data_IF_034921949088
#
_entry.id   IF_034921949088
#
_cell.length_a   1.000
_cell.length_b   1.000
_cell.length_c   1.000
_cell.angle_alpha   90.00
_cell.angle_beta   90.00
_cell.angle_gamma   90.00
#
_symmetry.space_group_name_H-M   'P 1'
#
loop_
_entity.id
_entity.type
_entity.pdbx_description
1 polymer ?
#
# COMPACT_ATOMS: atom_id res chain seq x y z
N UNK A 1 -72.98 70.65 17.52
CA UNK A 1 -73.65 69.96 16.02
C UNK A 1 -72.86 68.29 16.31
N UNK A 2 -73.54 66.54 17.07
CA UNK A 2 -72.68 65.58 17.75
C UNK A 2 -72.62 64.75 15.87
N UNK A 3 -71.62 64.98 15.29
CA UNK A 3 -70.99 64.27 14.37
C UNK A 3 -71.13 62.54 14.70
N UNK A 4 -72.30 61.92 13.98
CA UNK A 4 -72.08 60.63 14.44
C UNK A 4 -71.23 59.65 13.80
N UNK A 5 -70.05 58.87 14.76
CA UNK A 5 -69.28 58.78 14.66
C UNK A 5 -69.64 57.15 14.06
N UNK A 6 -69.35 56.65 12.95
CA UNK A 6 -69.61 55.45 12.28
C UNK A 6 -69.37 54.26 13.49
N UNK A 7 -70.04 53.43 13.76
CA UNK A 7 -69.82 52.74 14.81
C UNK A 7 -69.47 51.24 13.70
N UNK A 8 -67.69 51.02 13.57
CA UNK A 8 -67.43 50.19 12.82
C UNK A 8 -67.76 48.72 13.19
N UNK A 9 -68.38 47.87 12.53
CA UNK A 9 -69.32 46.89 12.66
C UNK A 9 -68.31 45.74 13.09
N UNK A 10 -68.80 44.54 13.65
CA UNK A 10 -67.61 43.95 14.34
C UNK A 10 -67.21 42.52 13.38
N UNK A 11 -68.39 42.53 12.67
CA UNK A 11 -68.54 41.51 11.35
C UNK A 11 -67.55 42.09 10.31
N UNK A 12 -66.93 43.45 10.02
CA UNK A 12 -65.85 44.14 9.01
C UNK A 12 -65.03 43.76 10.04
N UNK A 13 -64.55 44.05 11.30
CA UNK A 13 -63.53 44.12 12.24
C UNK A 13 -62.96 42.37 11.86
N UNK A 14 -63.62 41.06 11.94
CA UNK A 14 -63.93 40.10 11.64
C UNK A 14 -63.23 39.57 10.40
N UNK A 15 -64.11 40.35 9.31
CA UNK A 15 -63.60 39.93 7.85
C UNK A 15 -62.58 40.05 7.88
N UNK A 16 -61.73 41.58 8.31
CA UNK A 16 -60.53 42.02 8.25
C UNK A 16 -59.40 41.39 8.37
N UNK A 17 -59.66 40.96 9.85
CA UNK A 17 -58.86 40.12 10.65
C UNK A 17 -58.57 38.59 9.70
N UNK A 18 -59.60 38.45 9.24
CA UNK A 18 -59.69 36.96 8.72
C UNK A 18 -58.97 37.05 7.19
N UNK A 19 -58.81 38.44 6.67
CA UNK A 19 -58.52 38.82 4.96
C UNK A 19 -57.00 38.68 6.06
N UNK A 20 -56.21 39.51 6.51
CA UNK A 20 -54.79 39.33 7.00
C UNK A 20 -54.40 37.88 7.26
N UNK A 21 -55.10 36.93 8.39
CA UNK A 21 -54.85 35.72 8.68
C UNK A 21 -54.64 34.92 7.46
N UNK A 22 -55.63 35.06 6.44
CA UNK A 22 -55.40 34.38 4.84
C UNK A 22 -53.70 34.80 4.45
N UNK A 23 -54.01 35.97 4.14
CA UNK A 23 -52.60 36.88 3.56
C UNK A 23 -51.54 36.02 4.37
N UNK A 24 -51.49 36.35 5.33
CA UNK A 24 -50.05 35.65 6.08
C UNK A 24 -50.28 34.11 5.73
N UNK A 25 -50.94 33.12 5.58
CA UNK A 25 -50.56 32.09 5.46
C UNK A 25 -50.17 31.46 4.44
N UNK A 26 -51.28 32.80 3.19
CA UNK A 26 -50.88 32.44 1.81
C UNK A 26 -49.10 32.84 1.47
N UNK A 27 -48.67 33.57 2.45
CA UNK A 27 -47.15 33.98 2.40
C UNK A 27 -46.22 33.09 2.91
N UNK A 28 -46.92 32.18 3.71
CA UNK A 28 -45.71 31.09 4.64
C UNK A 28 -45.77 29.74 3.56
N UNK A 29 -47.18 29.74 2.81
CA UNK A 29 -47.08 28.68 2.14
C UNK A 29 -46.46 28.43 1.01
N UNK A 30 -46.17 30.38 0.24
CA UNK A 30 -45.55 30.36 -0.81
C UNK A 30 -44.17 30.27 -0.49
N UNK A 31 -43.88 30.96 0.75
CA UNK A 31 -42.12 30.55 1.37
C UNK A 31 -41.74 29.01 1.44
N UNK A 32 -42.38 28.40 2.06
CA UNK A 32 -42.17 26.80 2.23
C UNK A 32 -41.68 26.45 0.78
N UNK A 33 -43.17 26.50 -0.04
CA UNK A 33 -43.03 26.22 -1.29
C UNK A 33 -41.77 26.08 -2.15
N UNK A 34 -41.51 27.85 -2.24
CA UNK A 34 -40.37 28.35 -3.06
C UNK A 34 -39.42 27.12 -1.99
N UNK A 35 -38.86 27.36 -1.10
CA UNK A 35 -37.52 26.86 -0.23
C UNK A 35 -37.62 25.19 -0.66
N UNK A 36 -38.39 24.61 -0.67
CA UNK A 36 -38.88 23.16 -1.15
C UNK A 36 -38.20 23.01 -2.90
N UNK A 37 -38.59 23.90 -3.77
CA UNK A 37 -38.60 24.11 -5.28
C UNK A 37 -36.92 24.35 -5.03
N UNK A 38 -36.22 24.92 -3.99
CA UNK A 38 -34.52 25.56 -4.78
C UNK A 38 -33.85 24.55 -4.13
N UNK A 39 -34.66 23.59 -2.76
CA UNK A 39 -33.93 21.96 -2.50
C UNK A 39 -33.66 21.25 -3.15
N UNK A 40 -34.92 20.96 -4.00
CA UNK A 40 -34.97 20.16 -5.08
C UNK A 40 -33.61 20.06 -6.33
N UNK A 41 -34.13 21.65 -6.72
CA UNK A 41 -32.83 22.10 -7.99
C UNK A 41 -30.90 21.95 -7.19
N UNK A 42 -31.57 22.29 -6.08
CA UNK A 42 -29.62 21.82 -5.48
C UNK A 42 -29.49 20.43 -5.70
N UNK A 43 -30.77 19.73 -4.85
CA UNK A 43 -30.20 17.91 -4.89
C UNK A 43 -30.07 17.88 -6.59
N UNK A 44 -31.30 18.37 -7.31
CA UNK A 44 -30.79 17.51 -8.48
C UNK A 44 -29.22 17.87 -9.27
N UNK A 45 -28.76 19.09 -9.25
CA UNK A 45 -27.64 19.88 -9.58
C UNK A 45 -26.46 19.36 -8.65
N UNK A 46 -26.19 18.55 -7.51
CA UNK A 46 -25.46 17.62 -6.48
C UNK A 46 -25.23 16.14 -7.49
N UNK A 47 -26.12 16.13 -7.71
CA UNK A 47 -26.11 14.27 -8.60
C UNK A 47 -25.70 14.27 -9.68
N UNK A 48 -25.89 15.82 -10.92
CA UNK A 48 -25.45 15.56 -11.68
C UNK A 48 -24.38 16.24 -11.92
N UNK A 49 -23.75 16.75 -11.36
CA UNK A 49 -22.41 17.64 -11.12
C UNK A 49 -21.26 16.80 -10.19
N UNK A 50 -21.34 15.61 -9.36
CA UNK A 50 -21.08 14.71 -8.29
C UNK A 50 -19.25 15.48 -8.06
N UNK A 51 -19.20 16.83 -7.31
CA UNK A 51 -18.83 17.75 -7.26
C UNK A 51 -17.38 17.01 -6.41
N UNK A 52 -17.96 16.20 -5.57
CA UNK A 52 -16.60 14.86 -4.96
C UNK A 52 -15.50 14.10 -6.21
N UNK A 53 -16.10 14.17 -7.49
CA UNK A 53 -15.37 13.28 -8.35
C UNK A 53 -14.57 14.23 -9.25
N UNK A 54 -14.98 15.96 -9.38
CA UNK A 54 -13.87 17.17 -9.68
C UNK A 54 -13.02 17.28 -8.37
N UNK A 55 -13.21 17.11 -6.98
CA UNK A 55 -12.31 17.53 -5.91
C UNK A 55 -11.23 16.27 -6.25
N UNK A 56 -11.45 15.17 -6.23
CA UNK A 56 -11.05 13.64 -5.99
C UNK A 56 -9.78 13.60 -7.23
N UNK A 57 -10.06 13.72 -8.35
CA UNK A 57 -9.44 14.35 -9.80
C UNK A 57 -8.68 14.86 -9.61
N UNK A 58 -8.95 16.19 -9.51
CA UNK A 58 -7.69 17.32 -8.70
C UNK A 58 -7.39 16.77 -7.42
N UNK A 59 -7.16 16.21 -6.77
CA UNK A 59 -6.17 15.63 -5.98
C UNK A 59 -5.95 14.68 -6.08
N UNK A 60 -5.77 14.25 -6.87
CA UNK A 60 -5.10 12.41 -7.00
C UNK A 60 -4.30 12.55 -8.09
N UNK A 61 -4.74 13.90 -9.33
CA UNK A 61 -3.29 13.91 -9.74
C UNK A 61 -2.07 14.49 -9.77
N UNK A 62 -1.24 13.21 -10.18
CA UNK A 62 -0.03 13.64 -10.10
C UNK A 62 1.16 14.64 -10.53
N UNK A 63 0.80 16.27 -10.40
CA UNK A 63 1.38 17.02 -11.05
C UNK A 63 3.01 17.44 -10.43
N UNK A 64 3.85 17.75 -10.82
CA UNK A 64 5.02 18.49 -10.55
C UNK A 64 4.34 19.46 -9.36
N UNK A 65 5.16 19.16 -8.32
CA UNK A 65 4.41 19.90 -6.88
C UNK A 65 3.88 19.50 -6.37
N UNK A 66 2.87 18.88 -6.97
CA UNK A 66 1.64 18.19 -6.01
C UNK A 66 1.59 17.36 -4.87
N UNK A 67 1.02 17.55 -3.78
CA UNK A 67 0.83 16.32 -2.75
C UNK A 67 0.91 15.27 -2.74
N UNK A 68 0.33 14.93 -3.90
CA UNK A 68 -0.05 13.63 -4.58
C UNK A 68 0.97 12.90 -4.87
N UNK A 69 2.31 13.63 -5.66
CA UNK A 69 3.24 13.16 -6.05
C UNK A 69 4.54 13.14 -4.99
N UNK A 70 4.35 14.25 -4.18
CA UNK A 70 5.34 13.42 -2.94
C UNK A 70 5.05 12.72 -1.77
N UNK A 71 3.39 12.59 -1.83
CA UNK A 71 2.98 11.46 -1.00
C UNK A 71 3.39 9.68 -1.29
N UNK A 72 3.25 9.92 -3.06
CA UNK A 72 3.96 8.28 -3.74
C UNK A 72 5.57 8.52 -3.78
N UNK A 73 6.06 9.73 -4.06
CA UNK A 73 7.43 9.56 -4.05
C UNK A 73 8.10 9.13 -2.78
N UNK A 74 7.69 9.86 -1.60
CA UNK A 74 8.14 9.48 0.52
C UNK A 74 6.85 8.85 1.12
N UNK A 75 6.33 7.98 0.88
CA UNK A 75 5.16 7.53 1.66
C UNK A 75 5.40 7.47 2.54
N UNK A 76 3.93 8.21 3.90
CA UNK A 76 4.55 8.44 5.39
C UNK A 76 4.04 7.03 6.12
N UNK A 77 4.69 5.89 5.24
CA UNK A 77 4.24 4.45 6.47
C UNK A 77 5.31 4.14 6.63
N UNK A 78 5.49 3.32 7.94
CA UNK A 78 6.70 2.29 8.31
C UNK A 78 6.09 1.16 8.34
N UNK A 79 6.87 0.40 7.46
CA UNK A 79 6.52 -1.17 6.47
C UNK A 79 7.95 -1.85 7.37
N UNK A 80 7.60 -2.85 8.32
CA UNK A 80 8.59 -3.86 8.77
C UNK A 80 7.84 -5.43 7.96
N UNK A 81 9.37 -5.63 7.36
CA UNK A 81 9.73 -6.93 7.31
C UNK A 81 10.34 -8.04 8.06
N UNK A 82 9.32 -8.74 8.35
CA UNK A 82 9.44 -10.05 9.16
C UNK A 82 10.29 -11.13 8.20
N UNK A 83 11.63 -11.98 8.61
CA UNK A 83 12.04 -12.63 7.66
C UNK A 83 12.46 -14.14 9.10
N UNK A 84 11.78 -15.21 8.60
CA UNK A 84 11.67 -16.31 9.43
C UNK A 84 12.78 -17.23 8.66
N UNK A 85 13.83 -17.90 9.40
CA UNK A 85 14.43 -18.88 8.48
C UNK A 85 14.65 -19.92 9.15
N UNK A 86 15.43 -21.08 8.21
CA UNK A 86 15.49 -22.21 8.35
C UNK A 86 16.42 -22.96 8.54
N UNK A 87 17.14 -22.93 9.96
CA UNK A 87 18.14 -23.66 10.23
C UNK A 87 18.22 -24.72 10.37
N UNK A 88 19.33 -25.57 9.68
CA UNK A 88 19.07 -26.99 9.31
C UNK A 88 20.20 -27.79 10.56
N UNK A 89 19.85 -28.46 11.55
CA UNK A 89 20.36 -28.66 12.54
C UNK A 89 20.94 -30.14 12.04
N UNK A 90 20.74 -31.13 11.15
CA UNK A 90 21.42 -32.37 11.03
C UNK A 90 21.84 -32.50 9.69
N UNK A 91 23.10 -31.55 9.39
CA UNK A 91 23.43 -31.58 7.70
C UNK A 91 24.66 -32.82 7.87
N UNK A 92 24.97 -33.18 8.53
CA UNK A 92 26.02 -34.00 8.19
C UNK A 92 25.00 -35.66 7.90
N UNK A 93 24.26 -35.87 8.69
CA UNK A 93 23.04 -37.04 8.56
C UNK A 93 22.89 -36.62 7.32
N UNK A 94 21.78 -36.04 6.83
CA UNK A 94 21.46 -35.88 5.87
C UNK A 94 22.34 -36.06 4.41
N UNK A 95 23.02 -35.21 4.40
CA UNK A 95 24.50 -35.52 3.76
C UNK A 95 24.93 -36.91 3.22
N UNK A 96 24.75 -37.73 4.71
CA UNK A 96 25.36 -38.90 4.63
C UNK A 96 24.18 -40.06 3.99
N UNK A 97 23.07 -39.50 3.96
CA UNK A 97 21.82 -40.09 3.55
C UNK A 97 21.23 -41.56 4.48
N UNK A 98 21.66 -40.62 5.60
CA UNK A 98 21.17 -41.42 6.69
C UNK A 98 19.10 -41.39 7.41
N UNK A 99 19.44 -39.58 7.52
CA UNK A 99 18.30 -39.22 7.76
C UNK A 99 17.45 -38.28 7.34
N UNK A 100 16.39 -37.57 7.26
CA UNK A 100 15.65 -36.95 6.43
C UNK A 100 16.04 -35.61 7.10
N UNK A 101 16.22 -34.65 6.16
CA UNK A 101 16.45 -32.61 6.48
C UNK A 101 15.45 -32.18 7.39
N UNK A 102 16.02 -32.33 8.69
CA UNK A 102 15.41 -31.72 10.16
C UNK A 102 16.27 -30.02 9.80
N UNK A 103 15.13 -29.49 10.19
CA UNK A 103 15.38 -27.11 10.01
C UNK A 103 14.29 -27.54 11.21
N UNK A 104 14.85 -26.18 11.64
CA UNK A 104 14.32 -25.27 13.43
C UNK A 104 14.27 -24.17 12.34
N UNK A 105 12.69 -23.65 12.72
CA UNK A 105 12.73 -22.30 12.18
C UNK A 105 13.35 -21.23 13.47
N UNK A 106 13.76 -20.13 13.06
CA UNK A 106 14.57 -19.09 13.90
C UNK A 106 13.93 -17.68 13.51
N UNK A 107 13.96 -17.15 14.39
CA UNK A 107 13.25 -15.52 14.04
C UNK A 107 12.19 -15.14 14.74
N UNK A 108 11.36 -14.13 14.75
CA UNK A 108 11.88 -13.03 13.77
C UNK A 108 13.25 -12.05 13.33
N UNK A 109 13.93 -12.33 12.07
CA UNK A 109 14.51 -11.10 12.13
C UNK A 109 14.04 -9.87 11.67
N UNK A 110 13.57 -8.79 12.26
CA UNK A 110 12.76 -7.39 11.82
C UNK A 110 13.50 -6.19 10.94
N UNK A 111 13.41 -6.03 10.19
CA UNK A 111 13.46 -4.95 9.48
C UNK A 111 12.28 -3.89 8.90
N UNK A 112 12.96 -2.61 8.86
CA UNK A 112 12.31 -1.83 8.43
C UNK A 112 12.68 -1.03 7.55
N UNK A 113 11.67 -1.35 6.53
CA UNK A 113 11.65 -1.24 4.67
C UNK A 113 11.02 0.16 4.71
N UNK A 114 11.93 1.12 4.31
CA UNK A 114 11.48 2.57 3.61
C UNK A 114 11.31 2.58 2.44
N UNK A 115 9.87 3.30 1.59
CA UNK A 115 9.55 2.99 0.02
C UNK A 115 10.42 4.34 0.00
N UNK A 116 10.81 4.67 -1.30
CA UNK A 116 11.03 5.75 -1.90
C UNK A 116 11.41 5.96 -3.46
N UNK A 117 10.74 7.06 -4.22
CA UNK A 117 11.07 7.37 -5.50
C UNK A 117 12.38 8.57 -5.56
N UNK A 118 13.31 7.71 -5.93
CA UNK A 118 14.32 8.54 -6.61
C UNK A 118 14.50 8.71 -7.94
N UNK A 119 15.19 10.29 -8.20
CA UNK A 119 14.89 10.57 -9.74
C UNK A 119 13.58 10.84 -10.26
N UNK A 120 13.02 11.58 -9.45
CA UNK A 120 11.56 11.82 -10.19
C UNK A 120 11.56 12.90 -11.26
N UNK A 121 11.07 12.51 -12.82
CA UNK A 121 10.82 13.17 -13.79
C UNK A 121 9.59 13.24 -13.88
N UNK A 122 8.91 14.16 -14.27
CA UNK A 122 7.50 14.74 -15.19
C UNK A 122 8.08 14.53 -17.09
N UNK A 123 7.67 13.62 -17.39
CA UNK A 123 7.42 13.68 -19.00
C UNK A 123 6.47 14.34 -19.75
N UNK A 124 6.85 15.19 -20.99
CA UNK A 124 5.68 15.70 -22.05
C UNK A 124 4.30 15.15 -22.15
N UNK A 125 4.40 13.51 -22.04
CA UNK A 125 3.28 12.66 -22.44
C UNK A 125 2.68 12.48 -21.44
N UNK A 126 2.98 12.98 -20.08
CA UNK A 126 1.95 12.75 -18.95
C UNK A 126 2.47 11.77 -17.94
N UNK A 127 3.69 11.17 -18.20
CA UNK A 127 4.10 10.39 -17.38
C UNK A 127 4.94 10.21 -16.45
N UNK A 128 5.31 9.35 -15.45
CA UNK A 128 6.27 10.02 -14.18
C UNK A 128 7.69 8.95 -14.59
N UNK A 129 8.77 9.57 -14.41
CA UNK A 129 9.36 7.98 -14.81
C UNK A 129 10.67 8.08 -13.03
N UNK A 130 10.96 7.63 -12.51
CA UNK A 130 11.33 7.23 -11.41
C UNK A 130 12.08 5.96 -11.16
N UNK A 131 13.23 6.14 -10.19
CA UNK A 131 13.83 4.45 -9.92
C UNK A 131 13.25 4.70 -8.17
N UNK A 132 12.54 3.11 -7.97
CA UNK A 132 12.12 2.78 -6.59
C UNK A 132 13.48 2.19 -5.87
N UNK A 133 13.33 3.08 -4.67
CA UNK A 133 14.96 2.39 -3.56
C UNK A 133 13.41 1.73 -2.27
N UNK A 134 14.42 0.71 -1.78
CA UNK A 134 13.88 0.13 -0.57
C UNK A 134 14.63 0.33 0.65
N UNK A 135 15.18 0.84 0.73
CA UNK A 135 16.27 0.96 1.98
C UNK A 135 15.79 -0.13 3.24
N UNK A 136 16.62 -1.02 3.82
CA UNK A 136 16.14 -1.86 4.85
C UNK A 136 17.22 -1.35 5.98
N UNK A 137 16.32 -0.98 7.18
CA UNK A 137 17.59 -0.87 8.36
C UNK A 137 17.38 -1.72 9.60
N UNK A 138 17.71 -2.37 10.11
CA UNK A 138 17.73 -3.39 10.97
C UNK A 138 16.93 -3.01 12.62
N UNK A 139 16.18 -3.81 12.61
CA UNK A 139 15.30 -3.33 14.45
C UNK A 139 15.62 -4.12 15.27
N UNK A 140 16.28 -3.85 15.81
CA UNK A 140 16.56 -4.94 17.16
C UNK A 140 15.61 -5.10 18.24
N UNK A 141 14.72 -4.20 18.62
CA UNK A 141 13.78 -4.14 19.39
C UNK A 141 12.35 -5.42 19.49
N UNK A 142 12.33 -5.25 17.97
CA UNK A 142 11.44 -6.47 17.22
C UNK A 142 11.56 -8.00 16.87
N UNK A 143 13.28 -8.01 17.30
CA UNK A 143 13.97 -9.19 16.46
C UNK A 143 14.23 -9.93 17.99
N UNK A 144 13.82 -11.11 17.51
CA UNK A 144 13.91 -12.33 18.70
C UNK A 144 15.71 -12.86 18.32
N UNK A 145 16.48 -12.67 17.74
CA UNK A 145 17.89 -13.22 16.75
C UNK A 145 18.65 -11.48 16.57
N UNK A 146 20.32 -11.93 16.53
CA UNK A 146 20.92 -10.42 16.12
C UNK A 146 21.49 -10.75 14.66
N UNK A 147 22.09 -9.52 14.07
CA UNK A 147 21.75 -9.55 12.73
C UNK A 147 23.17 -10.66 11.90
N UNK A 148 24.21 -11.38 13.09
CA UNK A 148 25.04 -11.62 12.94
C UNK A 148 25.36 -13.28 13.39
N UNK A 149 23.53 -13.70 13.78
CA UNK A 149 23.96 -15.34 14.20
C UNK A 149 23.97 -16.04 12.65
N UNK A 150 24.90 -17.32 13.20
CA UNK A 150 25.41 -17.87 12.27
C UNK A 150 24.49 -19.27 12.28
N UNK A 151 24.24 -19.14 11.15
CA UNK A 151 22.91 -20.42 10.99
C UNK A 151 23.39 -21.53 9.68
N UNK A 152 23.19 -22.46 9.64
CA UNK A 152 23.21 -23.44 8.58
C UNK A 152 22.11 -23.44 7.74
N UNK A 153 22.18 -23.26 6.30
CA UNK A 153 21.27 -22.70 5.22
C UNK A 153 21.45 -23.68 3.96
N UNK A 154 20.56 -24.13 3.32
CA UNK A 154 21.31 -24.15 1.91
C UNK A 154 21.96 -23.61 1.08
N UNK A 155 22.83 -24.03 0.46
CA UNK A 155 23.17 -22.90 -0.72
C UNK A 155 22.51 -23.12 -1.50
N UNK A 156 21.52 -21.63 -2.05
CA UNK A 156 20.27 -21.20 -2.66
C UNK A 156 21.04 -21.14 -4.15
N UNK A 157 22.49 -20.74 -4.56
CA UNK A 157 22.96 -20.60 -5.87
C UNK A 157 22.90 -22.22 -6.45
N UNK A 158 23.41 -23.37 -5.80
CA UNK A 158 24.14 -24.31 -6.18
C UNK A 158 22.53 -25.17 -6.43
N UNK A 159 21.34 -24.77 -5.01
CA UNK A 159 19.99 -25.18 -5.10
C UNK A 159 19.56 -24.65 -7.09
N UNK A 160 19.68 -23.62 -7.21
CA UNK A 160 18.98 -23.03 -8.43
C UNK A 160 19.83 -23.60 -9.51
N UNK A 161 21.00 -23.53 -9.82
CA UNK A 161 22.00 -24.07 -10.71
C UNK A 161 21.44 -25.77 -11.20
N UNK A 162 21.38 -26.38 -10.30
CA UNK A 162 21.00 -27.93 -10.10
C UNK A 162 19.69 -27.92 -10.44
N UNK A 163 18.54 -27.04 -10.32
CA UNK A 163 17.38 -27.07 -10.97
C UNK A 163 17.63 -26.44 -12.57
N UNK A 164 18.07 -25.75 -13.02
CA UNK A 164 18.17 -25.00 -14.13
C UNK A 164 19.15 -26.57 -15.15
N UNK A 165 19.95 -26.95 -14.84
CA UNK A 165 20.92 -28.27 -15.61
C UNK A 165 19.88 -29.62 -14.96
N UNK A 166 19.21 -29.79 -14.30
CA UNK A 166 18.62 -30.89 -14.23
C UNK A 166 17.18 -30.83 -15.67
N UNK A 167 17.18 -30.08 -15.99
CA UNK A 167 16.45 -29.73 -17.16
C UNK A 167 17.17 -29.46 -18.60
N UNK A 168 18.98 -29.31 -18.64
CA UNK A 168 19.54 -29.71 -19.80
C UNK A 168 19.70 -30.83 -20.61
N UNK A 169 20.30 -30.22 -21.76
CA UNK A 169 20.42 -31.64 -22.60
C UNK A 169 21.29 -32.57 -21.79
N UNK A 170 21.58 -34.08 -22.35
CA UNK A 170 22.45 -35.03 -21.82
C UNK A 170 24.01 -34.41 -21.80
N UNK A 171 23.93 -34.02 -23.03
CA UNK A 171 25.71 -32.88 -23.56
C UNK A 171 26.06 -32.21 -22.09
N UNK A 172 25.59 -31.36 -22.02
CA UNK A 172 25.36 -30.22 -21.10
C UNK A 172 25.37 -30.79 -19.58
N UNK A 173 24.68 -31.73 -19.12
CA UNK A 173 24.61 -32.21 -18.09
C UNK A 173 25.98 -33.20 -17.85
N UNK A 174 26.65 -34.13 -18.92
CA UNK A 174 27.56 -34.59 -18.39
C UNK A 174 28.99 -33.63 -18.48
N UNK A 175 29.13 -32.42 -19.58
CA UNK A 175 30.26 -31.48 -19.34
C UNK A 175 30.02 -30.66 -18.09
N UNK A 176 29.28 -30.20 -17.05
CA UNK A 176 28.94 -29.88 -16.06
C UNK A 176 29.25 -31.03 -15.12
N UNK A 177 29.10 -32.16 -15.25
CA UNK A 177 29.03 -33.52 -14.06
C UNK A 177 30.76 -33.20 -14.54
N UNK A 178 31.30 -33.17 -15.17
CA UNK A 178 32.98 -33.74 -15.80
C UNK A 178 33.79 -32.40 -14.75
N UNK A 179 33.15 -31.10 -15.18
CA UNK A 179 33.55 -29.90 -14.77
C UNK A 179 33.19 -30.22 -13.15
N UNK A 180 32.38 -30.39 -11.93
CA UNK A 180 31.70 -30.80 -10.69
C UNK A 180 33.09 -31.99 -9.97
N UNK A 181 33.29 -32.75 -10.79
CA UNK A 181 34.23 -33.78 -10.44
C UNK A 181 35.65 -33.25 -10.39
N UNK A 182 36.28 -32.38 -11.46
CA UNK A 182 37.50 -31.82 -11.57
C UNK A 182 37.52 -30.84 -10.41
N UNK A 183 36.35 -29.95 -10.43
CA UNK A 183 36.53 -29.40 -8.97
C UNK A 183 36.79 -29.59 -7.68
N UNK A 184 35.97 -30.48 -7.40
CA UNK A 184 35.94 -31.73 -6.23
C UNK A 184 36.93 -31.92 -5.30
N UNK A 185 37.61 -32.33 -6.91
CA UNK A 185 39.36 -33.27 -6.93
C UNK A 185 40.29 -32.12 -6.18
N UNK A 186 40.04 -30.73 -6.79
CA UNK A 186 41.01 -29.35 -6.42
C UNK A 186 41.07 -29.22 -5.25
N UNK A 187 39.57 -29.07 -4.54
CA UNK A 187 38.74 -28.41 -3.33
C UNK A 187 39.77 -29.67 -2.53
N UNK A 188 39.58 -31.19 -2.74
CA UNK A 188 40.12 -32.26 -1.67
C UNK A 188 41.60 -32.11 -1.61
N UNK A 189 42.16 -31.63 -2.75
CA UNK A 189 43.57 -31.63 -2.81
C UNK A 189 44.16 -30.31 -2.05
N UNK A 190 43.85 -29.41 -2.10
CA UNK A 190 43.63 -27.92 -1.20
C UNK A 190 43.64 -27.98 0.16
N UNK A 191 42.45 -28.60 0.56
CA UNK A 191 42.03 -28.91 1.95
C UNK A 191 43.37 -30.12 2.49
N UNK A 192 43.88 -31.03 2.31
CA UNK A 192 44.90 -31.71 2.41
C UNK A 192 45.80 -31.04 2.99
N UNK A 193 46.54 -30.03 1.50
CA UNK A 193 47.45 -29.15 1.71
C UNK A 193 47.65 -28.13 2.58
N UNK A 194 46.39 -27.56 2.85
CA UNK A 194 46.33 -26.45 4.34
C UNK A 194 46.59 -26.98 5.45
N UNK A 195 45.77 -28.87 5.26
CA UNK A 195 45.27 -29.33 6.82
C UNK A 195 46.92 -29.85 7.15
N UNK A 196 48.10 -30.06 6.13
CA UNK A 196 49.34 -30.61 6.42
C UNK A 196 50.31 -29.62 6.93
N UNK A 197 49.90 -28.10 6.81
CA UNK A 197 50.93 -26.76 7.42
C UNK A 197 50.24 -26.18 8.38
N UNK A 198 49.08 -26.51 9.21
CA UNK A 198 49.05 -26.87 10.80
C UNK A 198 49.27 -27.61 11.09
#
# INVERSE_FOLDING_TARGET
>A
MFEKRSSIRPDEICKFQNGIYKDIIQIDVCSTMLMGLIALLVSSVIIVVNPYDIIFSYKVKMSEGSESLDLWATPPVELFLKVYLFNVTNREAFLAGKEKLRVQEVGPYVYREGMAHVNVSMNDNGTVTATPIHPLTWVPELSNGKEDDILILPNIALLSFANVMAKASLLTRMGVNLLIKQTKRKMENYSRTLGEKN
#
